data_IF_233972817953
#
_entry.id   IF_233972817953
#
_cell.length_a   1.000
_cell.length_b   1.000
_cell.length_c   1.000
_cell.angle_alpha   90.00
_cell.angle_beta   90.00
_cell.angle_gamma   90.00
#
_symmetry.space_group_name_H-M   'P 1'
#
loop_
_entity.id
_entity.type
_entity.pdbx_description
1 polymer ?
#
# COMPACT_ATOMS: atom_id res chain seq x y z
N UNK A 1 0.45 7.41 11.46
CA UNK A 1 -0.17 7.90 12.39
C UNK A 1 -0.14 9.04 12.62
N UNK A 2 -1.50 9.66 12.51
CA UNK A 2 -1.71 11.31 12.53
C UNK A 2 -0.97 11.61 13.96
N UNK A 3 -0.50 12.67 13.82
CA UNK A 3 0.23 13.86 15.07
C UNK A 3 -0.51 14.79 14.88
N UNK A 4 -1.14 15.31 16.52
CA UNK A 4 -1.38 16.52 16.87
C UNK A 4 -0.82 17.56 16.49
N UNK A 5 -0.70 18.97 15.94
CA UNK A 5 -0.11 19.83 15.72
C UNK A 5 -0.85 21.16 16.33
N UNK A 6 -2.07 21.46 16.86
CA UNK A 6 -2.39 21.89 17.89
C UNK A 6 -3.55 21.26 17.99
N UNK A 7 -4.49 22.50 19.03
CA UNK A 7 -5.99 22.19 19.57
C UNK A 7 -7.21 21.30 18.61
N UNK A 8 -6.82 21.54 17.24
CA UNK A 8 -7.75 21.22 16.38
C UNK A 8 -6.96 20.59 15.34
N UNK A 9 -5.66 20.69 15.32
CA UNK A 9 -5.65 20.87 13.98
C UNK A 9 -4.46 19.28 13.83
N UNK A 10 -4.63 18.61 12.88
CA UNK A 10 -3.91 17.33 12.84
C UNK A 10 -3.14 16.96 11.50
N UNK A 11 -1.64 16.04 11.46
CA UNK A 11 -0.90 16.02 10.41
C UNK A 11 -1.19 14.79 10.35
N UNK A 12 -1.38 13.67 9.31
CA UNK A 12 -1.27 12.24 9.20
C UNK A 12 -2.86 12.07 9.06
N UNK A 13 -3.12 10.68 9.08
CA UNK A 13 -4.11 9.94 9.23
C UNK A 13 -5.25 9.45 10.34
N UNK A 14 -6.35 10.02 10.23
CA UNK A 14 -6.96 9.47 11.47
C UNK A 14 -8.79 8.42 10.65
N UNK A 15 -8.56 7.40 11.06
CA UNK A 15 -9.32 6.26 10.01
C UNK A 15 -9.52 6.67 8.93
N UNK A 16 -10.48 7.18 8.04
CA UNK A 16 -10.73 7.42 6.65
C UNK A 16 -10.48 8.68 6.60
N UNK A 17 -10.14 10.03 7.45
CA UNK A 17 -10.03 11.27 6.87
C UNK A 17 -7.94 11.28 6.95
N UNK A 18 -7.91 12.07 6.18
CA UNK A 18 -6.49 12.68 5.92
C UNK A 18 -6.29 13.62 6.47
N UNK A 19 -5.36 14.19 7.07
CA UNK A 19 -4.88 15.59 7.15
C UNK A 19 -3.60 16.14 7.09
N UNK A 20 -3.60 17.44 6.01
CA UNK A 20 -2.78 17.96 5.69
C UNK A 20 -2.69 19.39 5.54
N UNK A 21 -1.47 20.09 5.49
CA UNK A 21 -1.23 21.52 5.58
C UNK A 21 -0.83 22.07 4.03
N UNK A 22 -1.82 22.63 3.43
CA UNK A 22 -1.34 23.36 2.29
C UNK A 22 -0.95 24.63 2.34
N UNK A 23 -0.35 25.68 1.35
CA UNK A 23 -0.40 26.76 1.25
C UNK A 23 -1.63 27.92 2.16
N UNK A 24 -3.06 27.35 1.75
CA UNK A 24 -3.93 28.24 2.28
C UNK A 24 -4.81 27.33 3.77
N UNK A 25 -3.60 26.14 4.16
CA UNK A 25 -4.33 26.79 5.40
C UNK A 25 -4.14 24.71 5.87
N UNK A 26 -4.81 24.42 7.08
CA UNK A 26 -5.14 22.96 7.57
C UNK A 26 -6.76 21.98 6.22
N UNK A 27 -6.34 21.27 5.79
CA UNK A 27 -7.34 20.41 5.56
C UNK A 27 -7.52 19.08 5.33
N UNK A 28 -8.87 18.64 5.92
CA UNK A 28 -9.13 17.42 5.68
C UNK A 28 -9.92 16.58 4.53
N UNK A 29 -9.11 15.95 3.82
CA UNK A 29 -9.51 14.82 2.84
C UNK A 29 -10.28 13.28 3.65
N UNK A 30 -11.44 12.81 2.51
CA UNK A 30 -11.09 11.26 3.23
C UNK A 30 -10.74 11.16 2.19
N UNK A 31 -10.67 9.67 2.58
CA UNK A 31 -9.82 8.71 1.38
C UNK A 31 -10.31 8.87 0.15
N UNK A 32 -9.62 9.29 -0.53
CA UNK A 32 -9.99 9.08 -2.06
C UNK A 32 -9.42 8.09 -2.91
N UNK A 33 -9.85 7.85 -3.91
CA UNK A 33 -10.27 6.56 -4.83
C UNK A 33 -11.58 5.53 -4.31
N UNK A 34 -11.10 4.07 -5.27
CA UNK A 34 -12.01 3.07 -5.30
C UNK A 34 -12.17 2.31 -3.71
N UNK A 35 -13.24 2.12 -3.16
CA UNK A 35 -13.70 1.45 -1.80
C UNK A 35 -13.01 -0.26 -2.46
N UNK A 36 -12.54 -0.63 -1.35
CA UNK A 36 -11.97 -2.06 -1.55
C UNK A 36 -12.81 -3.24 -1.95
N UNK A 37 -13.93 -2.69 -1.09
CA UNK A 37 -15.40 -4.04 -2.01
C UNK A 37 -15.54 -3.62 -3.15
N UNK A 38 -15.45 -2.86 -3.51
CA UNK A 38 -15.92 -2.34 -4.71
C UNK A 38 -14.74 -2.98 -5.64
N UNK A 39 -13.59 -2.68 -5.41
CA UNK A 39 -12.62 -3.68 -6.16
C UNK A 39 -13.45 -4.96 -6.31
N UNK A 40 -13.33 -5.17 -5.05
CA UNK A 40 -13.65 -6.66 -5.07
C UNK A 40 -15.11 -7.69 -5.77
N UNK A 41 -15.79 -6.66 -6.39
CA UNK A 41 -16.92 -7.22 -6.24
C UNK A 41 -17.40 -6.32 -7.37
N UNK A 42 -16.80 -5.52 -8.06
CA UNK A 42 -17.33 -4.37 -9.78
C UNK A 42 -16.61 -5.54 -10.66
N UNK A 43 -17.76 -5.28 -11.72
CA UNK A 43 -17.54 -6.53 -12.32
C UNK A 43 -16.31 -5.53 -13.49
N UNK A 44 -16.13 -4.68 -13.54
CA UNK A 44 -15.21 -3.61 -14.04
C UNK A 44 -13.62 -3.58 -13.24
N UNK A 45 -13.36 -4.57 -12.30
CA UNK A 45 -12.33 -4.51 -11.90
C UNK A 45 -11.70 -5.67 -11.99
N UNK A 46 -12.97 -6.72 -12.50
CA UNK A 46 -12.27 -8.02 -13.11
C UNK A 46 -10.65 -7.91 -13.45
N UNK A 47 -10.51 -7.46 -14.49
CA UNK A 47 -9.24 -7.50 -14.97
C UNK A 47 -8.26 -7.23 -13.86
N UNK A 48 -8.44 -5.90 -13.20
CA UNK A 48 -7.34 -6.03 -12.00
C UNK A 48 -6.68 -7.29 -11.21
N UNK A 49 -8.45 -7.48 -10.87
CA UNK A 49 -7.99 -8.79 -9.42
C UNK A 49 -7.40 -9.58 -10.50
N UNK A 50 -7.82 -10.35 -11.97
CA UNK A 50 -6.90 -11.31 -11.97
C UNK A 50 -5.34 -11.09 -12.63
N UNK A 51 -4.71 -9.74 -12.85
CA UNK A 51 -3.24 -9.38 -12.75
C UNK A 51 -2.97 -9.37 -11.40
N UNK A 52 -3.66 -8.85 -10.52
CA UNK A 52 -2.99 -9.26 -9.13
C UNK A 52 -2.92 -10.29 -8.88
N UNK A 53 -3.87 -11.24 -8.93
CA UNK A 53 -3.55 -12.98 -8.05
C UNK A 53 -2.22 -13.27 -9.55
N UNK A 54 -1.93 -12.96 -10.56
CA UNK A 54 -0.59 -12.86 -11.11
C UNK A 54 0.38 -12.49 -10.36
N UNK A 55 0.52 -11.39 -10.60
CA UNK A 55 1.73 -11.03 -9.71
C UNK A 55 1.76 -11.30 -8.19
N UNK A 56 0.73 -11.50 -7.67
CA UNK A 56 1.04 -12.20 -6.60
C UNK A 56 2.01 -14.05 -6.31
N UNK A 57 1.26 -14.50 -7.52
CA UNK A 57 1.65 -16.02 -8.10
C UNK A 57 3.44 -15.81 -8.25
N UNK A 58 3.49 -14.32 -8.77
CA UNK A 58 4.64 -14.65 -9.44
C UNK A 58 6.12 -13.69 -8.14
N UNK A 59 5.74 -13.38 -7.40
CA UNK A 59 6.24 -12.64 -6.27
C UNK A 59 6.43 -13.65 -5.00
N UNK A 60 5.47 -14.95 -4.70
CA UNK A 60 5.65 -15.90 -4.25
C UNK A 60 6.31 -16.61 -4.59
N UNK A 61 6.65 -17.10 -5.92
CA UNK A 61 7.37 -18.17 -6.74
C UNK A 61 8.39 -17.33 -6.57
N UNK A 62 9.08 -15.89 -6.72
CA UNK A 62 10.25 -15.36 -6.48
C UNK A 62 10.89 -15.51 -5.18
N UNK A 63 9.99 -15.33 -4.22
CA UNK A 63 10.16 -15.59 -2.75
C UNK A 63 10.49 -16.79 -2.48
N UNK A 64 10.08 -17.63 -3.28
CA UNK A 64 10.36 -19.63 -2.64
C UNK A 64 11.64 -19.65 -3.46
N UNK A 65 12.27 -19.27 -4.47
CA UNK A 65 13.62 -19.09 -5.17
C UNK A 65 14.48 -18.30 -4.62
N UNK A 66 14.06 -17.59 -3.59
CA UNK A 66 15.38 -16.69 -2.89
C UNK A 66 15.86 -17.56 -1.70
N UNK A 67 14.15 -17.95 -1.07
CA UNK A 67 14.21 -18.78 0.21
C UNK A 67 15.24 -20.12 -0.04
N UNK A 68 15.13 -20.75 -1.44
CA UNK A 68 15.72 -22.69 -1.08
C UNK A 68 17.26 -22.29 -1.50
N UNK A 69 17.20 -21.11 -1.89
CA UNK A 69 19.45 -20.48 -2.51
C UNK A 69 19.39 -19.84 -1.87
N UNK A 70 19.09 -19.64 -0.96
CA UNK A 70 19.30 -18.39 0.48
C UNK A 70 20.76 -18.59 0.81
N UNK A 71 21.16 -19.36 1.35
CA UNK A 71 22.82 -20.36 1.34
C UNK A 71 23.48 -20.15 0.36
N UNK A 72 22.93 -20.41 -0.23
CA UNK A 72 24.01 -20.60 -1.53
C UNK A 72 24.71 -19.32 -2.04
N UNK A 73 23.15 -18.36 -2.46
CA UNK A 73 23.48 -17.11 -2.83
C UNK A 73 24.04 -16.07 -1.82
N UNK A 74 24.10 -16.46 0.01
CA UNK A 74 24.53 -15.73 0.17
C UNK A 74 26.18 -15.81 0.78
N UNK A 75 26.75 -16.75 0.34
CA UNK A 75 28.15 -17.22 -0.36
C UNK A 75 28.26 -16.90 -1.47
N UNK A 76 27.89 -16.41 -2.65
CA UNK A 76 28.35 -15.96 -3.51
C UNK A 76 28.47 -14.13 -3.74
N UNK A 77 28.27 -13.61 -2.55
CA UNK A 77 27.77 -12.30 -2.64
C UNK A 77 29.15 -11.84 -3.18
N UNK A 78 29.48 -10.67 -3.83
CA UNK A 78 30.97 -10.10 -3.92
C UNK A 78 31.27 -9.27 -2.64
N UNK A 79 32.08 -9.06 -2.10
CA UNK A 79 32.57 -8.24 -1.33
C UNK A 79 32.55 -6.59 -1.52
#
# INVERSE_FOLDING_TARGET
>A
MARQEGIIKFKGKIGDLAFYKTKDGYQARTKGGVSAERIATDPRYQRTRENGAEFGRAAKAGKLFRTAFKTLTSQLADK
#
